data_IF_713621828359
#
_entry.id   IF_713621828359
#
_cell.length_a   1.000
_cell.length_b   1.000
_cell.length_c   1.000
_cell.angle_alpha   90.00
_cell.angle_beta   90.00
_cell.angle_gamma   90.00
#
_symmetry.space_group_name_H-M   'P 1'
#
loop_
_entity.id
_entity.type
_entity.pdbx_description
1 polymer ?
#
# COMPACT_ATOMS: atom_id res chain seq x y z
N UNK A 1 -10.18 3.30 4.76
CA UNK A 1 -9.14 2.66 4.64
C UNK A 1 -8.38 2.78 5.25
N UNK A 2 -7.17 2.02 5.53
CA UNK A 2 -6.49 2.03 6.06
C UNK A 2 -5.11 1.88 5.41
N UNK A 3 -5.19 0.97 4.05
CA UNK A 3 -3.99 0.17 3.62
C UNK A 3 -4.67 0.25 1.70
N UNK A 4 -5.38 0.62 1.66
CA UNK A 4 -5.80 0.75 0.29
C UNK A 4 -5.99 2.34 0.04
N UNK A 5 -5.81 2.81 -0.92
CA UNK A 5 -5.61 4.08 -1.97
C UNK A 5 -5.99 3.65 -3.43
N UNK A 6 -6.45 5.31 -3.77
CA UNK A 6 -7.57 4.91 -5.22
C UNK A 6 -8.65 4.39 -5.14
N UNK A 7 -9.20 4.18 -6.93
CA UNK A 7 -8.02 4.26 -7.56
C UNK A 7 -7.98 5.55 -8.41
N UNK A 8 -6.08 5.63 -8.68
CA UNK A 8 -5.54 6.38 -9.36
C UNK A 8 -6.03 5.84 -10.68
N UNK A 9 -6.11 7.69 -11.91
CA UNK A 9 -5.61 6.89 -12.99
C UNK A 9 -3.91 6.88 -13.22
N UNK A 10 -3.58 5.83 -13.74
CA UNK A 10 -2.44 5.82 -14.51
C UNK A 10 -2.65 5.88 -15.96
N UNK A 11 -1.28 6.48 -16.33
CA UNK A 11 -1.19 6.67 -17.90
C UNK A 11 -1.08 5.34 -18.48
N UNK A 12 -0.67 4.23 -17.78
CA UNK A 12 -0.10 3.00 -18.49
C UNK A 12 -1.47 1.65 -18.46
N UNK A 13 -2.61 2.21 -17.22
CA UNK A 13 -2.65 0.94 -16.91
C UNK A 13 -4.22 1.69 -16.37
N UNK A 14 -4.62 2.36 -16.95
CA UNK A 14 -6.29 3.17 -16.33
C UNK A 14 -6.51 3.31 -15.25
N UNK A 15 -7.51 2.69 -14.47
CA UNK A 15 -7.94 2.70 -13.07
C UNK A 15 -7.34 2.27 -12.19
N UNK A 16 -5.91 2.19 -11.46
CA UNK A 16 -5.62 1.53 -10.60
C UNK A 16 -5.64 1.48 -9.22
N UNK A 17 -6.62 0.34 -8.33
CA UNK A 17 -6.16 0.72 -7.50
C UNK A 17 -5.11 -0.10 -6.18
N UNK A 18 -4.45 0.92 -5.75
CA UNK A 18 -3.15 0.56 -4.93
C UNK A 18 -3.64 0.30 -3.35
N UNK A 19 -2.41 -1.38 -3.12
CA UNK A 19 -2.40 -1.38 -2.32
C UNK A 19 -1.20 -0.93 -1.40
N UNK A 20 -1.27 -0.24 0.10
CA UNK A 20 -0.41 0.06 1.15
C UNK A 20 0.04 -1.24 1.96
N UNK A 21 1.23 -1.99 2.00
CA UNK A 21 1.66 -2.85 2.49
C UNK A 21 2.40 -2.55 3.80
N UNK A 22 3.33 -1.82 3.49
CA UNK A 22 4.61 -1.46 3.78
C UNK A 22 3.99 -0.35 5.29
N UNK A 23 4.49 -0.58 6.20
CA UNK A 23 4.10 0.39 7.93
C UNK A 23 5.16 1.09 7.37
N UNK A 24 4.68 2.62 7.71
CA UNK A 24 5.75 4.12 7.62
C UNK A 24 6.66 3.83 7.90
N UNK A 25 7.67 4.16 7.38
CA UNK A 25 9.23 4.17 7.52
C UNK A 25 9.97 2.91 8.09
N UNK A 26 9.45 2.10 8.12
CA UNK A 26 10.11 0.81 8.40
C UNK A 26 10.84 0.03 7.07
N UNK A 27 12.34 0.08 7.22
CA UNK A 27 13.22 0.34 6.02
C UNK A 27 14.50 -0.61 6.18
N UNK A 28 15.36 -1.27 5.48
CA UNK A 28 16.16 -1.79 5.46
C UNK A 28 17.49 -0.55 5.61
N UNK A 29 17.38 0.20 5.36
CA UNK A 29 18.04 1.27 5.25
C UNK A 29 17.18 2.64 5.81
N UNK A 30 18.41 3.75 6.07
CA UNK A 30 18.28 4.95 6.75
C UNK A 30 18.83 5.91 6.49
N UNK A 31 18.74 6.51 4.78
CA UNK A 31 19.26 7.32 3.77
C UNK A 31 18.94 8.63 4.71
N UNK A 32 19.96 9.48 4.47
CA UNK A 32 20.23 10.66 5.36
C UNK A 32 19.34 11.75 4.09
N UNK A 33 18.85 11.20 2.56
CA UNK A 33 17.99 12.45 2.05
C UNK A 33 16.63 11.43 1.76
N UNK A 34 16.36 10.68 2.52
CA UNK A 34 14.85 10.03 2.43
C UNK A 34 13.60 10.84 2.62
N UNK A 35 13.00 11.51 1.89
CA UNK A 35 11.98 12.32 1.47
C UNK A 35 10.49 12.02 2.28
N UNK A 36 10.34 10.84 3.04
CA UNK A 36 9.60 10.52 4.50
C UNK A 36 10.29 10.91 5.55
N UNK A 37 11.57 11.77 5.90
CA UNK A 37 12.32 11.76 6.84
C UNK A 37 13.25 10.40 7.85
N UNK A 38 13.31 10.25 8.81
CA UNK A 38 14.48 9.23 9.74
C UNK A 38 14.07 8.48 9.63
N UNK A 39 14.65 6.69 9.81
CA UNK A 39 13.66 5.53 9.83
C UNK A 39 13.44 5.33 10.90
N UNK A 40 12.39 4.73 11.54
CA UNK A 40 11.37 4.26 12.43
C UNK A 40 12.09 3.50 13.05
N UNK A 41 12.39 2.14 12.21
CA UNK A 41 12.79 0.85 12.46
C UNK A 41 13.38 0.23 11.23
N UNK A 42 14.64 0.44 11.64
CA UNK A 42 15.76 -0.25 10.55
C UNK A 42 15.87 -2.01 10.84
N UNK A 43 15.35 -2.36 9.87
CA UNK A 43 15.80 -4.13 9.85
C UNK A 43 15.88 -4.75 8.87
N UNK A 44 15.61 -5.55 8.99
CA UNK A 44 15.99 -6.94 7.64
C UNK A 44 15.38 -7.76 7.87
N UNK A 45 14.96 -8.14 8.96
CA UNK A 45 13.71 -9.22 9.03
C UNK A 45 12.25 -9.10 8.78
N UNK A 46 12.00 -10.30 7.81
CA UNK A 46 11.25 -10.42 7.02
C UNK A 46 9.80 -11.19 8.26
N UNK A 47 8.76 -9.96 8.65
CA UNK A 47 7.99 -9.97 8.99
C UNK A 47 6.27 -9.48 8.57
N UNK A 48 5.19 -10.03 8.74
CA UNK A 48 3.78 -9.90 8.26
C UNK A 48 3.50 -8.64 8.78
N UNK A 49 3.38 -7.43 8.16
CA UNK A 49 2.72 -6.04 8.67
C UNK A 49 1.59 -5.89 8.81
N UNK A 50 1.05 -6.46 7.94
CA UNK A 50 -0.58 -6.06 7.55
C UNK A 50 -0.96 -7.44 7.17
N UNK A 51 -1.83 -8.35 8.44
CA UNK A 51 -2.66 -9.23 8.04
C UNK A 51 -3.48 -9.26 6.41
N UNK A 52 -3.01 -10.38 5.80
CA UNK A 52 -3.96 -10.31 4.52
C UNK A 52 -5.43 -10.23 4.81
N UNK A 53 -5.88 -10.91 5.87
CA UNK A 53 -7.64 -11.11 6.01
C UNK A 53 -8.17 -9.46 6.22
N UNK A 54 -7.29 -8.53 6.98
CA UNK A 54 -7.85 -7.24 6.57
C UNK A 54 -7.61 -6.58 5.38
N UNK A 55 -6.68 -6.62 4.57
CA UNK A 55 -6.70 -6.55 3.03
C UNK A 55 -7.97 -6.77 2.60
N UNK A 56 -8.06 -8.17 2.59
CA UNK A 56 -8.99 -9.10 1.43
C UNK A 56 -10.34 -8.00 1.91
N UNK A 57 -10.76 -8.11 3.28
CA UNK A 57 -12.15 -7.35 3.72
C UNK A 57 -12.11 -5.84 3.38
N UNK A 58 -11.18 -5.00 3.64
CA UNK A 58 -11.25 -3.57 2.99
C UNK A 58 -11.38 -4.03 1.76
N UNK A 59 -10.86 -4.85 0.78
CA UNK A 59 -10.39 -5.31 -0.64
C UNK A 59 -12.24 -5.37 -1.38
N UNK A 60 -12.89 -6.21 -0.62
CA UNK A 60 -14.48 -6.75 -0.84
C UNK A 60 -15.38 -4.99 -0.31
N UNK A 61 -14.96 -4.38 0.53
CA UNK A 61 -15.97 -3.12 0.73
C UNK A 61 -15.08 -2.04 -0.61
N UNK A 62 -14.47 -2.09 -1.00
CA UNK A 62 -13.75 -1.19 -1.96
C UNK A 62 -14.95 -1.81 -3.31
N UNK A 63 -14.31 -2.47 -3.84
CA UNK A 63 -15.44 -3.65 -5.00
C UNK A 63 -16.57 -3.20 -5.00
N UNK A 64 -16.98 -3.68 -4.01
CA UNK A 64 -18.87 -3.22 -3.90
C UNK A 64 -19.35 -1.69 -4.10
N UNK A 65 -18.19 -0.74 -4.10
CA UNK A 65 -18.89 0.74 -4.90
C UNK A 65 -18.86 1.16 -6.14
N UNK A 66 -18.73 0.04 -6.98
CA UNK A 66 -18.51 -0.11 -8.44
C UNK A 66 -17.81 1.04 -9.37
N UNK A 67 -16.58 1.43 -8.89
CA UNK A 67 -16.01 2.44 -9.02
C UNK A 67 -15.21 1.52 -10.46
N UNK A 68 -14.99 2.33 -11.28
CA UNK A 68 -13.90 1.72 -12.50
C UNK A 68 -12.56 1.57 -11.79
N UNK A 69 -12.23 -0.22 -11.58
CA UNK A 69 -10.88 -0.21 -11.70
C UNK A 69 -9.97 -1.33 -12.58
N UNK A 70 -9.13 -0.89 -12.94
CA UNK A 70 -8.62 -1.92 -14.15
C UNK A 70 -7.72 -2.50 -13.39
N UNK A 71 -7.12 -2.55 -12.51
CA UNK A 71 -6.11 -3.01 -11.64
C UNK A 71 -5.67 -2.82 -10.65
N UNK A 72 -5.10 -4.03 -9.68
CA UNK A 72 -5.09 -3.56 -8.34
C UNK A 72 -3.58 -4.03 -8.16
N UNK A 73 -2.62 -2.97 -7.67
CA UNK A 73 -1.37 -2.70 -7.22
C UNK A 73 -0.86 -3.32 -5.95
N UNK A 74 0.08 -3.67 -5.81
CA UNK A 74 0.80 -3.45 -4.15
C UNK A 74 2.23 -2.59 -4.59
#
# INVERSE_FOLDING_TARGET
MKHIYGPVPSRRLGFSLGLDLVPYKICSFDCVYCQLGKTTLKTVVRKIHVPYRKIIDELKDVLKQKKKIDYITI
#
